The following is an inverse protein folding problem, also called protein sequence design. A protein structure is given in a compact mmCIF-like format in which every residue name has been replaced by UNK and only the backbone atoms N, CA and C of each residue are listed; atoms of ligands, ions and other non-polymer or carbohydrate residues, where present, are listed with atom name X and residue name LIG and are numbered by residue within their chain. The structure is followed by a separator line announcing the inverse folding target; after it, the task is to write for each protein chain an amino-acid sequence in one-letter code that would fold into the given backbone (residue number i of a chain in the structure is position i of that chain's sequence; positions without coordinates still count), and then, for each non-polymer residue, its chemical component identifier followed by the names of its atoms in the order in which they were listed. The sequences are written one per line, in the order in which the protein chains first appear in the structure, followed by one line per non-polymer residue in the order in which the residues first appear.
data_IF_860891529091
#
_entry.id   IF_860891529091
#
_cell.length_a   1.000
_cell.length_b   1.000
_cell.length_c   1.000
_cell.angle_alpha   90.00
_cell.angle_beta   90.00
_cell.angle_gamma   90.00
#
_symmetry.space_group_name_H-M   'P 1'
#
loop_
_entity.id
_entity.type
_entity.pdbx_description
1 polymer ?
#
# COMPACT_ATOMS: atom_id res chain seq x y z
N UNK A 1 -3.44 10.08 18.27
CA UNK A 1 -4.52 9.95 17.42
C UNK A 1 -5.44 8.58 17.86
N UNK A 2 -6.77 8.61 17.99
CA UNK A 2 -7.58 7.45 18.12
C UNK A 2 -8.01 6.90 16.99
N UNK A 3 -8.18 5.75 17.08
CA UNK A 3 -8.86 5.30 16.01
C UNK A 3 -9.31 5.29 14.82
N UNK A 4 -10.82 6.18 15.56
CA UNK A 4 -11.69 6.96 14.96
C UNK A 4 -11.43 8.43 13.42
N UNK A 5 -10.40 8.77 14.34
CA UNK A 5 -9.54 9.63 13.56
C UNK A 5 -8.62 8.94 12.45
N UNK A 6 -7.99 8.21 13.14
CA UNK A 6 -6.90 7.47 11.69
C UNK A 6 -8.03 6.35 10.45
N UNK A 7 -8.89 6.27 11.11
CA UNK A 7 -9.95 5.36 10.15
C UNK A 7 -9.99 6.26 9.38
N UNK A 8 -10.68 7.85 9.95
CA UNK A 8 -11.58 8.65 8.43
C UNK A 8 -10.10 9.04 8.08
N UNK A 9 -8.88 9.23 8.42
CA UNK A 9 -7.61 10.06 7.37
C UNK A 9 -7.33 8.82 6.14
N UNK A 10 -7.66 7.27 6.71
CA UNK A 10 -7.19 6.57 6.04
C UNK A 10 -8.17 6.52 4.78
N UNK A 11 -9.29 6.85 4.70
CA UNK A 11 -10.36 7.08 3.65
C UNK A 11 -10.24 7.68 3.11
N UNK A 12 -9.93 9.43 3.64
CA UNK A 12 -9.80 10.46 2.67
C UNK A 12 -8.88 10.39 1.97
N UNK A 13 -8.12 9.50 2.03
CA UNK A 13 -6.61 9.62 1.42
C UNK A 13 -7.04 8.40 0.30
N UNK A 14 -7.60 7.55 0.86
CA UNK A 14 -8.27 6.44 -0.67
C UNK A 14 -9.41 6.98 -1.63
N UNK A 15 -10.01 8.18 -0.74
CA UNK A 15 -11.26 8.45 -2.14
C UNK A 15 -10.28 9.71 -2.49
N UNK A 16 -9.07 10.53 -2.01
CA UNK A 16 -8.41 11.07 -2.63
C UNK A 16 -7.65 10.93 -4.16
N UNK A 17 -7.19 9.95 -3.69
CA UNK A 17 -5.94 8.80 -5.20
C UNK A 17 -7.20 8.11 -5.81
N UNK A 18 -8.42 8.14 -5.73
CA UNK A 18 -9.82 7.66 -6.53
C UNK A 18 -10.15 8.50 -7.34
N UNK A 19 -10.41 10.12 -6.27
CA UNK A 19 -10.30 10.86 -7.15
C UNK A 19 -9.26 11.20 -8.44
N UNK A 20 -8.29 11.44 -7.97
CA UNK A 20 -6.77 11.69 -8.93
C UNK A 20 -6.86 10.46 -10.09
N UNK A 21 -7.52 9.58 -10.02
CA UNK A 21 -7.46 8.35 -11.25
C UNK A 21 -6.26 7.45 -10.93
N UNK A 22 -5.71 7.33 -9.52
CA UNK A 22 -4.51 6.42 -9.34
C UNK A 22 -5.16 5.13 -9.09
N UNK A 23 -6.52 4.41 -9.15
CA UNK A 23 -7.04 3.38 -8.62
C UNK A 23 -8.22 2.62 -9.74
N UNK A 24 -7.92 2.66 -10.96
CA UNK A 24 -8.82 2.28 -12.20
C UNK A 24 -9.44 1.29 -11.33
N UNK A 25 -10.78 0.72 -11.88
CA UNK A 25 -11.40 -0.71 -11.41
C UNK A 25 -11.35 -0.92 -10.01
N UNK A 26 -11.23 -0.02 -9.41
CA UNK A 26 -11.15 -0.98 -7.48
C UNK A 26 -10.09 -1.08 -7.38
N UNK A 27 -8.83 -1.13 -7.68
CA UNK A 27 -7.15 -0.94 -7.49
C UNK A 27 -6.68 -0.74 -6.59
N UNK A 28 -5.78 -1.19 -5.71
CA UNK A 28 -5.22 0.11 -4.71
C UNK A 28 -5.79 -0.57 -3.17
N UNK A 29 -4.58 -0.45 -2.20
CA UNK A 29 -5.32 -0.29 -0.89
C UNK A 29 -4.52 0.50 0.04
N UNK A 30 -5.01 1.22 1.36
CA UNK A 30 -3.95 2.42 2.18
C UNK A 30 -4.52 1.17 3.34
N UNK A 31 -3.40 1.42 4.23
CA UNK A 31 -3.40 1.02 5.07
C UNK A 31 -2.36 2.08 6.02
N UNK A 32 -2.74 1.97 7.77
CA UNK A 32 -1.78 2.57 8.83
C UNK A 32 -1.69 2.05 9.63
N UNK A 33 -0.37 2.03 10.69
CA UNK A 33 -0.45 1.14 12.13
C UNK A 33 -0.91 1.80 12.66
N UNK A 34 -1.52 0.80 13.67
CA UNK A 34 -2.26 0.82 14.70
C UNK A 34 -2.06 0.00 16.09
N UNK A 35 -2.00 0.49 17.25
CA UNK A 35 -1.71 -0.48 17.97
C UNK A 35 -0.59 -1.45 17.82
N UNK A 36 -0.28 -2.79 17.66
CA UNK A 36 0.29 -3.69 17.49
C UNK A 36 0.26 -4.22 16.06
N UNK A 37 -0.32 -3.73 15.04
CA UNK A 37 -1.08 -4.15 13.88
C UNK A 37 -1.19 -2.67 13.34
N UNK A 38 -2.66 -2.89 12.15
CA UNK A 38 -2.70 -1.48 11.03
C UNK A 38 -4.26 -1.96 10.55
N UNK A 39 -4.66 -0.92 10.25
CA UNK A 39 -5.92 -0.77 9.90
C UNK A 39 -5.88 -0.45 8.19
N UNK A 40 -6.81 -1.44 7.60
CA UNK A 40 -6.57 -1.54 6.04
C UNK A 40 -7.90 -1.04 5.51
N UNK A 41 -7.80 -0.74 4.37
CA UNK A 41 -9.14 -0.73 3.26
C UNK A 41 -9.48 -2.16 3.01
N UNK A 42 -10.95 -2.11 2.83
CA UNK A 42 -11.62 -3.62 2.67
C UNK A 42 -11.41 -3.91 1.04
N UNK A 43 -11.48 -5.34 0.81
CA UNK A 43 -11.31 -5.54 -0.24
C UNK A 43 -12.50 -5.44 -1.25
N UNK A 44 -12.51 -4.96 -2.59
CA UNK A 44 -13.41 -4.40 -3.91
C UNK A 44 -14.45 -3.99 -3.55
N UNK A 45 -14.35 -3.18 -2.40
CA UNK A 45 -15.18 -1.72 -2.01
C UNK A 45 -14.76 -0.89 -2.56
N UNK A 46 -15.74 0.14 -3.39
CA UNK A 46 -15.25 0.98 -4.30
C UNK A 46 -14.81 2.37 -3.55
N UNK A 47 -13.65 2.77 -3.21
CA UNK A 47 -13.16 4.04 -2.34
C UNK A 47 -14.40 5.51 -2.25
N UNK A 48 -15.15 5.80 -3.33
CA UNK A 48 -16.01 6.73 -3.23
C UNK A 48 -17.08 6.37 -2.14
N UNK A 49 -17.68 4.94 -2.29
CA UNK A 49 -18.29 4.29 -0.92
C UNK A 49 -17.70 3.93 0.43
N UNK A 50 -16.21 3.46 0.84
CA UNK A 50 -15.49 3.14 1.57
C UNK A 50 -16.02 4.17 2.77
N UNK A 51 -16.44 3.91 3.98
CA UNK A 51 -16.23 4.59 5.05
C UNK A 51 -15.32 4.07 6.56
N UNK A 52 -15.25 4.71 7.33
CA UNK A 52 -14.09 4.48 8.43
C UNK A 52 -14.67 3.07 9.14
N UNK A 53 -16.02 2.92 9.25
CA UNK A 53 -16.20 1.23 9.95
C UNK A 53 -15.99 0.10 8.74
N UNK A 54 -15.97 0.59 7.52
CA UNK A 54 -15.50 -0.61 6.43
C UNK A 54 -14.19 -1.45 6.59
N UNK A 55 -13.31 -0.30 7.68
CA UNK A 55 -12.13 -0.57 8.05
C UNK A 55 -11.27 -1.98 8.14
N UNK A 56 -10.88 -2.29 8.44
CA UNK A 56 -10.32 -4.00 9.16
C UNK A 56 -8.88 -3.82 9.64
N UNK A 57 -8.88 -4.36 11.43
CA UNK A 57 -8.13 -3.87 11.96
C UNK A 57 -7.12 -5.36 12.17
N UNK A 58 -6.15 -5.35 11.33
CA UNK A 58 -5.04 -6.97 11.27
C UNK A 58 -4.15 -6.42 12.54
N UNK A 59 -3.55 -7.95 13.02
CA UNK A 59 -2.30 -7.60 13.52
C UNK A 59 -1.30 -7.62 12.35
N UNK A 60 0.05 -7.95 13.04
CA UNK A 60 1.35 -8.24 12.04
C UNK A 60 1.16 -9.91 11.52
N UNK A 61 0.57 -10.64 12.51
CA UNK A 61 0.53 -12.13 11.73
C UNK A 61 -0.54 -12.67 10.98
N UNK A 62 -1.41 -11.57 10.65
CA UNK A 62 -2.80 -11.66 9.24
C UNK A 62 -3.74 -11.94 10.21
N UNK A 63 -3.85 -11.60 11.54
CA UNK A 63 -5.33 -12.12 12.12
C UNK A 63 -6.22 -11.11 11.81
N UNK A 64 -7.57 -11.13 11.82
CA UNK A 64 -8.46 -10.07 12.08
C UNK A 64 -8.67 -9.93 13.45
N UNK A 65 -8.66 -9.06 13.60
CA UNK A 65 -8.33 -8.19 15.22
C UNK A 65 -10.20 -7.91 15.20
N UNK A 66 -10.68 -6.26 14.07
CA UNK A 66 -12.08 -6.08 14.21
C UNK A 66 -11.79 -5.62 12.67
N UNK A 67 -13.40 -5.58 12.70
CA UNK A 67 -14.18 -5.71 11.13
C UNK A 67 -14.91 -6.61 10.74
N UNK A 68 -15.92 -5.95 10.03
CA UNK A 68 -16.82 -6.88 9.44
C UNK A 68 -16.79 -7.26 7.51
N UNK A 69 -15.27 -6.78 7.40
CA UNK A 69 -15.59 -6.99 6.08
C UNK A 69 -14.09 -7.81 5.30
N UNK A 70 -13.49 -8.10 4.46
CA UNK A 70 -12.76 -8.81 4.30
C UNK A 70 -11.62 -7.91 3.61
N UNK A 71 -10.33 -7.84 4.39
CA UNK A 71 -9.14 -7.13 4.47
C UNK A 71 -8.86 -7.25 2.78
N UNK A 72 -8.08 -6.57 2.28
CA UNK A 72 -7.61 -6.23 1.15
C UNK A 72 -6.80 -7.33 0.58
N UNK A 73 -7.12 -8.37 -0.43
CA UNK A 73 -5.67 -9.50 -0.91
C UNK A 73 -4.86 -8.80 -0.91
N UNK A 74 -3.86 -7.86 -0.73
CA UNK A 74 -2.59 -7.65 -0.78
C UNK A 74 -1.97 -6.60 0.64
N UNK A 75 -2.91 -7.07 1.93
CA UNK A 75 -2.26 -7.26 3.15
C UNK A 75 -1.02 -7.58 3.32
N UNK A 76 -0.78 -8.80 2.89
CA UNK A 76 0.60 -9.66 2.98
C UNK A 76 1.65 -8.87 3.00
N UNK A 77 1.66 -8.28 1.66
CA UNK A 77 2.99 -6.91 1.56
C UNK A 77 3.21 -5.91 2.95
N UNK A 78 1.69 -5.40 2.96
CA UNK A 78 1.73 -4.35 3.98
C UNK A 78 2.15 -5.06 5.39
N UNK A 79 2.04 -5.81 6.07
CA UNK A 79 2.24 -6.87 7.44
C UNK A 79 3.96 -6.94 6.69
N UNK A 80 4.44 -7.40 5.77
CA UNK A 80 5.90 -7.37 5.86
C UNK A 80 6.64 -6.55 5.58
N UNK A 81 5.94 -5.54 5.20
CA UNK A 81 6.84 -4.38 4.86
C UNK A 81 6.87 -3.45 5.98
N UNK A 82 5.67 -3.35 6.95
CA UNK A 82 5.24 -2.78 8.22
C UNK A 82 6.75 -3.41 9.71
N UNK A 83 6.72 -4.79 9.15
CA UNK A 83 7.59 -5.79 9.98
C UNK A 83 9.00 -5.01 9.71
N UNK A 84 9.69 -5.31 8.06
CA UNK A 84 10.67 -5.29 7.96
C UNK A 84 10.84 -3.05 7.79
N UNK A 85 10.00 -2.87 8.41
CA UNK A 85 10.25 -0.84 8.44
C UNK A 85 9.33 -0.59 9.50
N UNK A 86 10.28 -0.73 10.93
CA UNK A 86 9.33 0.27 11.76
C UNK A 86 9.14 1.70 11.73
N UNK A 87 9.81 1.85 10.97
CA UNK A 87 9.51 3.55 10.45
C UNK A 87 8.73 3.98 9.66
N UNK A 88 8.12 2.88 8.54
CA UNK A 88 6.84 3.10 8.21
C UNK A 88 5.71 3.23 9.17
N UNK A 89 4.80 4.13 8.99
CA UNK A 89 3.42 4.42 9.30
C UNK A 89 1.94 4.24 8.67
N UNK A 90 2.42 4.46 7.51
CA UNK A 90 1.30 4.49 6.69
C UNK A 90 1.89 3.88 5.36
N UNK A 91 0.66 2.96 4.41
CA UNK A 91 1.13 2.43 2.93
C UNK A 91 0.23 2.58 2.09
N UNK A 92 0.56 3.14 1.22
CA UNK A 92 -0.27 3.32 -0.28
C UNK A 92 -0.20 2.63 -1.20
N UNK A 93 -0.61 1.74 -1.74
CA UNK A 93 -0.49 1.36 -2.92
C UNK A 93 -1.94 1.32 -3.55
N UNK A 94 -1.00 1.81 -5.16
CA UNK A 94 -2.01 2.00 -6.39
C UNK A 94 -1.33 1.24 -7.81
N UNK A 95 -2.67 1.31 -8.40
CA UNK A 95 -2.39 1.21 -10.35
C UNK A 95 -2.21 2.29 -11.07
N UNK A 96 -1.34 3.14 -10.77
CA UNK A 96 -1.39 4.91 -11.56
C UNK A 96 -0.85 4.00 -12.44
N UNK A 97 -1.59 4.84 -13.75
CA UNK A 97 -1.42 4.68 -15.52
C UNK A 97 0.42 4.40 -15.68
N UNK A 98 1.04 5.61 -15.19
CA UNK A 98 2.44 5.69 -15.88
C UNK A 98 3.03 5.21 -14.88
N UNK A 99 3.06 4.48 -13.42
CA UNK A 99 3.89 3.69 -12.79
C UNK A 99 3.40 2.40 -13.51
N UNK A 100 2.35 1.86 -13.22
CA UNK A 100 1.85 0.49 -13.84
C UNK A 100 2.35 0.20 -15.03
N UNK A 101 2.20 1.38 -16.17
CA UNK A 101 3.33 1.01 -17.61
C UNK A 101 5.05 0.47 -17.25
N UNK A 102 5.63 1.29 -16.62
CA UNK A 102 6.92 1.22 -16.06
C UNK A 102 7.09 -0.26 -15.98
N UNK A 103 6.15 -0.69 -14.32
CA UNK A 103 6.19 -1.45 -14.07
C UNK A 103 5.98 -2.78 -14.87
N UNK A 104 4.92 -3.10 -15.73
CA UNK A 104 4.82 -4.21 -16.55
C UNK A 104 6.19 -4.07 -17.69
N UNK A 105 6.76 -2.90 -18.26
CA UNK A 105 7.93 -2.76 -18.60
C UNK A 105 9.29 -3.50 -17.69
N UNK A 106 9.21 -3.27 -16.54
CA UNK A 106 10.18 -3.68 -15.42
C UNK A 106 11.04 -3.27 -15.67
N UNK A 107 10.78 -1.72 -15.71
CA UNK A 107 12.04 -0.26 -15.76
C UNK A 107 11.61 0.67 -14.45
N UNK A 108 12.46 0.73 -14.25
CA UNK A 108 12.24 1.42 -12.60
C UNK A 108 12.51 3.04 -13.06
N UNK A 109 12.40 3.74 -11.81
CA UNK A 109 12.67 5.32 -12.40
C UNK A 109 14.11 5.94 -12.13
N UNK A 110 15.32 6.26 -12.90
CA UNK A 110 16.42 6.93 -12.50
C UNK A 110 15.82 8.24 -12.31
N UNK A 111 17.21 9.00 -11.24
CA UNK A 111 17.55 10.05 -11.06
C UNK A 111 17.41 11.07 -12.32
N UNK A 112 16.07 11.13 -13.28
CA UNK A 112 15.42 11.87 -14.23
C UNK A 112 15.29 13.72 -14.13
N UNK A 113 15.00 13.42 -12.56
CA UNK A 113 14.20 14.66 -11.23
C UNK A 113 14.40 14.77 -10.18
N UNK A 114 14.91 15.59 -10.00
CA UNK A 114 15.47 16.09 -8.16
C UNK A 114 14.07 15.52 -7.35
N UNK A 115 12.86 15.60 -7.47
CA UNK A 115 12.12 15.03 -6.55
C UNK A 115 11.85 13.69 -6.41
N UNK A 116 13.08 12.73 -6.98
CA UNK A 116 13.39 11.37 -6.98
C UNK A 116 13.59 10.99 -5.67
N UNK A 117 14.31 12.02 -5.02
CA UNK A 117 14.91 12.02 -3.65
C UNK A 117 13.56 11.77 -2.73
N UNK A 118 12.80 12.19 -2.64
CA UNK A 118 11.50 12.11 -1.50
C UNK A 118 10.75 10.83 -1.20
N UNK A 119 11.62 9.73 -2.38
CA UNK A 119 11.26 8.09 -2.60
C UNK A 119 12.33 7.59 -1.67
N UNK A 120 13.25 8.52 -1.19
CA UNK A 120 14.41 7.86 -0.02
C UNK A 120 15.73 7.82 -0.85
N UNK A 121 15.87 8.08 -1.80
CA UNK A 121 17.10 7.70 -2.78
C UNK A 121 17.43 8.61 -4.05
N UNK A 122 18.15 7.53 -4.94
CA UNK A 122 18.50 8.45 -6.03
C UNK A 122 17.58 7.59 -7.10
N UNK A 123 16.83 6.80 -6.68
CA UNK A 123 15.84 6.11 -7.94
C UNK A 123 14.72 5.20 -7.25
N UNK A 124 13.30 4.78 -8.06
CA UNK A 124 12.49 4.30 -7.52
C UNK A 124 12.51 2.59 -8.19
N UNK A 125 12.80 1.56 -7.69
CA UNK A 125 12.95 0.22 -7.83
C UNK A 125 11.79 -0.38 -8.43
N UNK A 126 12.05 -1.32 -9.45
CA UNK A 126 11.08 -2.29 -9.88
C UNK A 126 11.18 -3.79 -9.47
N UNK A 127 10.33 -4.31 -8.42
CA UNK A 127 10.34 -5.29 -7.69
C UNK A 127 9.92 -6.57 -8.86
N UNK A 128 11.12 -8.03 -8.54
CA UNK A 128 10.38 -9.09 -9.74
C UNK A 128 8.67 -9.41 -9.06
N UNK A 129 8.07 -9.37 -10.17
CA UNK A 129 6.90 -10.19 -10.18
C UNK A 129 6.53 -11.35 -8.75
N UNK A 130 5.78 -11.48 -8.93
CA UNK A 130 4.97 -12.78 -8.10
C UNK A 130 3.59 -12.64 -8.03
N UNK A 131 2.81 -13.51 -7.83
CA UNK A 131 1.01 -13.12 -7.65
C UNK A 131 0.65 -12.32 -6.63
N UNK A 132 -0.05 -11.45 -7.29
CA UNK A 132 -0.53 -10.73 -5.81
C UNK A 132 -1.25 -11.60 -4.28
N UNK A 133 -1.17 -11.42 -3.80
CA UNK A 133 -1.58 -11.90 -2.10
C UNK A 133 -0.58 -12.79 -1.85
N UNK A 134 0.56 -13.23 -2.48
CA UNK A 134 1.35 -14.29 -2.11
C UNK A 134 2.36 -13.49 -1.38
N UNK A 135 3.02 -14.49 -0.14
CA UNK A 135 4.44 -14.30 0.40
C UNK A 135 5.63 -13.96 -0.59
N UNK A 136 6.04 -14.89 -1.59
CA UNK A 136 6.87 -14.14 -2.87
C UNK A 136 7.19 -12.42 -3.01
N UNK A 137 5.56 -12.05 -3.03
CA UNK A 137 5.18 -10.72 -3.49
C UNK A 137 5.60 -9.73 -2.59
N UNK A 138 5.13 -9.81 -1.38
CA UNK A 138 5.91 -9.17 -0.16
C UNK A 138 7.32 -9.33 0.17
N UNK A 139 7.58 -10.73 -0.43
CA UNK A 139 9.43 -10.45 0.23
C UNK A 139 10.06 -9.58 -1.44
N UNK A 140 9.40 -9.67 -2.12
CA UNK A 140 9.99 -8.70 -3.74
C UNK A 140 9.76 -7.18 -3.54
N UNK A 141 9.07 -6.84 -2.47
CA UNK A 141 8.53 -5.78 -2.23
C UNK A 141 9.31 -4.73 -1.43
N UNK A 142 9.78 -5.74 -0.15
CA UNK A 142 10.21 -6.26 0.71
C UNK A 142 11.93 -5.57 0.71
N UNK A 143 12.48 -6.33 -0.76
CA UNK A 143 13.80 -6.36 -0.56
C UNK A 143 14.12 -4.77 -1.03
N UNK A 144 13.67 -4.93 -2.81
CA UNK A 144 13.23 -3.21 -3.54
C UNK A 144 12.80 -2.66 -2.43
N UNK A 145 12.15 -1.93 -1.86
CA UNK A 145 11.85 -1.23 -0.82
C UNK A 145 13.09 -0.32 0.30
N UNK A 146 14.28 -1.48 0.11
CA UNK A 146 15.25 -1.25 0.90
C UNK A 146 16.28 0.25 0.73
N UNK A 147 16.10 0.87 1.97
CA UNK A 147 16.62 2.72 1.77
C UNK A 147 15.74 2.83 0.94
N UNK A 148 14.63 2.58 0.26
CA UNK A 148 13.54 3.52 -0.70
C UNK A 148 12.12 3.85 0.55
N UNK A 149 11.36 4.51 -0.26
CA UNK A 149 9.99 4.57 0.26
C UNK A 149 8.79 4.22 -0.71
N UNK A 150 9.61 4.15 -1.77
CA UNK A 150 8.45 3.80 -2.98
C UNK A 150 9.41 2.79 -3.82
N UNK A 151 8.23 1.73 -4.28
CA UNK A 151 8.63 0.55 -5.27
C UNK A 151 7.26 0.42 -6.34
N UNK A 152 8.10 0.08 -7.80
CA UNK A 152 7.36 -0.38 -8.53
C UNK A 152 7.09 -1.91 -8.35
N UNK A 153 6.04 -2.46 -8.54
CA UNK A 153 5.73 -4.04 -8.15
C UNK A 153 5.65 -4.54 -10.07
N UNK A 154 6.07 -5.27 -10.59
CA UNK A 154 6.02 -5.77 -11.62
C UNK A 154 4.93 -6.78 -12.31
#
# INVERSE_FOLDING_TARGET
MTEETLRQEIVEVAQAIDRAGFCPSKSGNVSARFGDGLLITPSGLPYAKTRPQDLIHLSLDGTVLDGSRKPSSEWPFHVAIYKARPDAQAIVHTHSPRATALSCARRGIPAFHYMIALCGGSDVRCADYATFGSPELAENAVRALDGRKAVLLA
#
